data_IF_330362118829
#
_entry.id   IF_330362118829
#
_cell.length_a   1.000
_cell.length_b   1.000
_cell.length_c   1.000
_cell.angle_alpha   90.00
_cell.angle_beta   90.00
_cell.angle_gamma   90.00
#
_symmetry.space_group_name_H-M   'P 1'
#
loop_
_entity.id
_entity.type
_entity.pdbx_description
1 polymer ?
#
# COMPACT_ATOMS: atom_id res chain seq x y z
N UNK A 1 -5.28 -7.24 5.14
CA UNK A 1 -4.93 -6.52 4.34
C UNK A 1 -3.42 -6.42 4.11
N UNK A 2 -3.54 -6.55 2.48
CA UNK A 2 -2.01 -6.71 1.95
C UNK A 2 -1.55 -5.44 1.71
N UNK A 3 0.00 -5.57 0.89
CA UNK A 3 0.35 -4.29 0.23
C UNK A 3 -0.14 -3.79 -0.56
N UNK A 4 -0.45 -4.34 -1.75
CA UNK A 4 -1.47 -4.23 -2.97
C UNK A 4 -3.02 -3.44 -2.13
N UNK A 5 -3.74 -3.94 -1.18
CA UNK A 5 -4.93 -3.27 -0.92
C UNK A 5 -3.94 -2.06 -0.87
N UNK A 6 -3.46 -1.71 0.55
CA UNK A 6 -2.70 -0.50 0.66
C UNK A 6 -2.90 0.50 -0.74
N UNK A 7 -2.07 0.06 -1.70
CA UNK A 7 -1.70 0.44 -2.89
C UNK A 7 -2.82 1.37 -3.59
N UNK A 8 -3.88 0.58 -3.87
CA UNK A 8 -5.09 0.54 -4.20
C UNK A 8 -6.04 1.64 -3.62
N UNK A 9 -5.81 1.87 -1.99
CA UNK A 9 -6.03 2.83 -1.38
C UNK A 9 -5.69 4.23 -1.40
N UNK A 10 -4.33 4.56 -1.67
CA UNK A 10 -3.73 5.05 -2.16
C UNK A 10 -4.11 5.64 -3.05
N UNK A 11 -4.34 5.60 -4.27
CA UNK A 11 -4.69 5.65 -5.74
C UNK A 11 -6.50 6.30 -5.09
N UNK A 12 -7.31 5.54 -4.62
CA UNK A 12 -8.55 5.91 -4.21
C UNK A 12 -8.30 7.26 -3.42
N UNK A 13 -7.68 7.08 -2.75
CA UNK A 13 -7.45 8.93 -2.28
C UNK A 13 -6.63 10.05 -2.96
N UNK A 14 -5.96 9.65 -3.94
CA UNK A 14 -5.90 10.68 -4.78
C UNK A 14 -6.67 10.98 -5.80
N UNK A 15 -7.40 10.21 -5.65
CA UNK A 15 -8.62 10.36 -6.66
C UNK A 15 -9.79 11.05 -5.81
N UNK A 16 -10.14 11.21 -4.63
CA UNK A 16 -10.80 12.17 -3.95
C UNK A 16 -9.99 13.06 -3.44
N UNK A 17 -8.66 13.49 -3.40
CA UNK A 17 -8.17 14.97 -3.62
C UNK A 17 -8.38 15.61 -4.98
N UNK A 18 -8.29 14.65 -5.70
CA UNK A 18 -8.92 15.46 -7.41
C UNK A 18 -9.69 16.09 -7.24
N UNK A 19 -11.37 15.43 -6.67
CA UNK A 19 -12.62 15.67 -6.63
C UNK A 19 -12.48 17.10 -5.92
N UNK A 20 -12.34 17.10 -4.30
CA UNK A 20 -12.00 18.11 -3.57
C UNK A 20 -11.47 18.94 -4.10
N UNK A 21 -10.28 19.54 -4.60
CA UNK A 21 -9.71 19.99 -5.08
C UNK A 21 -10.84 21.26 -6.47
N UNK A 22 -11.24 20.21 -7.39
CA UNK A 22 -12.26 20.93 -8.58
C UNK A 22 -13.31 21.51 -7.44
N UNK A 23 -13.78 20.93 -6.57
CA UNK A 23 -15.36 21.68 -5.60
C UNK A 23 -14.28 22.78 -4.71
N UNK A 24 -13.26 22.65 -5.00
CA UNK A 24 -12.27 24.34 -3.58
C UNK A 24 -12.45 24.17 -2.00
N UNK A 25 -12.29 22.83 -1.92
CA UNK A 25 -12.07 21.78 -0.72
C UNK A 25 -10.91 21.90 0.10
N UNK A 26 -10.50 22.66 0.51
CA UNK A 26 -8.64 22.80 0.11
C UNK A 26 -8.48 21.96 1.71
N UNK A 27 -9.44 21.95 2.41
CA UNK A 27 -9.06 21.14 4.01
C UNK A 27 -9.21 19.12 3.55
N UNK A 28 -9.96 19.28 2.60
CA UNK A 28 -10.32 18.44 2.17
C UNK A 28 -9.32 17.56 1.20
N UNK A 29 -8.59 18.19 0.62
CA UNK A 29 -7.45 17.65 -0.47
C UNK A 29 -6.45 17.60 0.67
N UNK A 30 -5.73 18.42 1.51
CA UNK A 30 -4.83 18.08 2.34
C UNK A 30 -5.09 16.78 3.14
N UNK A 31 -5.87 16.44 3.36
CA UNK A 31 -6.72 15.17 4.17
C UNK A 31 -6.78 14.03 3.51
N UNK A 32 -7.21 14.19 2.34
CA UNK A 32 -7.06 13.02 1.56
C UNK A 32 -5.59 12.33 0.95
N UNK A 33 -5.00 13.69 0.79
CA UNK A 33 -3.21 13.39 0.16
C UNK A 33 -2.60 12.91 1.37
N UNK A 34 -3.28 13.43 2.84
CA UNK A 34 -1.92 12.66 3.96
C UNK A 34 -3.11 11.19 3.82
N UNK A 35 -3.73 10.64 3.91
CA UNK A 35 -4.70 9.59 3.26
C UNK A 35 -3.56 8.45 2.60
N UNK A 36 -3.59 9.39 1.43
CA UNK A 36 -2.59 8.68 0.53
C UNK A 36 -0.99 8.61 0.84
N UNK A 37 -0.73 9.49 0.78
CA UNK A 37 0.89 8.83 1.52
C UNK A 37 0.70 7.87 2.31
N UNK A 38 0.16 8.23 3.40
CA UNK A 38 0.29 6.74 4.42
C UNK A 38 -0.24 5.72 4.24
N UNK A 39 -0.88 5.42 2.97
CA UNK A 39 -0.95 4.27 2.41
C UNK A 39 0.01 3.76 1.84
N UNK A 40 0.49 4.51 0.95
CA UNK A 40 0.99 4.98 -0.12
C UNK A 40 2.77 3.88 0.51
N UNK A 41 3.08 4.46 1.82
CA UNK A 41 4.04 4.37 2.43
C UNK A 41 4.00 2.97 2.86
N UNK A 42 2.62 2.31 4.14
CA UNK A 42 2.45 1.00 3.71
C UNK A 42 2.56 -0.28 2.73
N UNK A 43 2.30 0.19 1.67
CA UNK A 43 2.05 -0.58 0.62
C UNK A 43 3.93 -0.84 0.38
N UNK A 44 4.56 0.34 0.26
CA UNK A 44 5.93 -0.18 0.04
C UNK A 44 6.94 -0.61 1.48
N UNK A 45 6.40 -0.24 2.73
CA UNK A 45 6.86 -1.01 3.44
C UNK A 45 6.37 -2.71 3.48
N UNK A 46 5.49 -3.03 2.58
CA UNK A 46 4.77 -4.41 2.53
C UNK A 46 6.32 -5.04 1.29
N UNK A 47 6.11 -4.24 -0.11
CA UNK A 47 6.98 -4.30 -0.68
C UNK A 47 8.10 -4.44 -0.58
N UNK A 48 8.66 -4.09 0.14
CA UNK A 48 10.56 -3.96 0.05
C UNK A 48 10.35 -5.22 1.24
N UNK A 49 9.56 -5.56 2.21
CA UNK A 49 9.38 -7.07 3.15
C UNK A 49 9.72 -7.97 1.91
N UNK A 50 8.52 -8.30 1.30
CA UNK A 50 8.65 -9.12 0.22
C UNK A 50 10.09 -9.61 -0.45
N UNK A 51 10.34 -8.24 -1.18
CA UNK A 51 11.97 -8.36 -1.85
C UNK A 51 12.74 -8.83 -0.54
N UNK A 52 12.90 -7.97 0.24
CA UNK A 52 13.91 -9.04 1.07
C UNK A 52 13.94 -10.39 1.84
N UNK A 53 13.11 -10.63 1.41
CA UNK A 53 12.50 -12.30 1.84
C UNK A 53 12.48 -13.15 0.66
N UNK A 54 12.13 -12.61 -0.78
CA UNK A 54 13.00 -12.89 -1.95
C UNK A 54 14.30 -13.95 -1.79
N UNK A 55 15.31 -12.29 -1.43
CA UNK A 55 16.49 -12.76 -1.42
C UNK A 55 16.94 -13.39 -0.83
N UNK A 56 16.50 -14.01 0.37
CA UNK A 56 16.86 -14.98 1.47
C UNK A 56 16.45 -16.45 1.88
N UNK A 57 15.33 -16.80 0.84
CA UNK A 57 15.28 -17.66 1.47
C UNK A 57 14.34 -18.93 0.26
N UNK A 58 15.43 -19.85 -0.43
CA UNK A 58 14.81 -20.73 -1.38
C UNK A 58 14.85 -21.88 -0.22
N UNK A 59 14.18 -21.68 1.19
CA UNK A 59 14.15 -22.91 1.68
C UNK A 59 13.44 -22.78 3.20
N UNK A 60 12.67 -21.59 3.25
CA UNK A 60 11.99 -21.35 4.53
C UNK A 60 10.24 -21.32 4.46
N UNK A 61 9.62 -22.95 4.93
CA UNK A 61 8.20 -22.67 5.13
C UNK A 61 7.70 -21.54 6.14
N UNK A 62 7.99 -20.58 6.88
CA UNK A 62 7.08 -19.75 7.32
C UNK A 62 7.65 -18.23 6.18
N UNK A 63 7.76 -18.34 5.45
CA UNK A 63 8.26 -17.14 4.33
C UNK A 63 6.92 -17.40 3.06
N UNK A 64 6.53 -18.74 2.91
CA UNK A 64 5.28 -19.00 2.14
C UNK A 64 3.62 -18.05 3.27
N UNK A 65 3.73 -18.21 4.18
CA UNK A 65 2.71 -17.94 5.45
C UNK A 65 3.05 -16.13 4.84
N UNK A 66 3.92 -15.88 5.30
CA UNK A 66 3.95 -14.39 4.89
C UNK A 66 3.94 -13.90 3.45
N UNK A 67 4.56 -14.51 2.01
CA UNK A 67 4.02 -14.36 1.21
C UNK A 67 2.40 -14.34 0.84
N UNK A 68 2.23 -15.63 1.21
CA UNK A 68 0.42 -15.59 1.45
C UNK A 68 -0.58 -14.05 2.07
N UNK A 69 0.03 -14.09 3.26
CA UNK A 69 -0.46 -12.70 3.95
C UNK A 69 -0.34 -11.73 3.37
N UNK A 70 0.27 -11.34 2.37
CA UNK A 70 1.42 -10.00 1.57
C UNK A 70 0.83 -10.31 0.16
N UNK A 71 0.06 -11.74 -0.04
CA UNK A 71 -0.63 -11.88 -1.31
C UNK A 71 0.49 -11.88 -2.73
N UNK A 72 1.61 -12.84 -2.35
CA UNK A 72 2.11 -13.49 -3.27
C UNK A 72 1.80 -14.82 -3.17
N UNK A 73 1.09 -15.16 -4.79
CA UNK A 73 0.93 -16.30 -4.96
C UNK A 73 1.71 -17.76 -4.25
N UNK A 74 1.23 -19.06 -3.76
CA UNK A 74 1.96 -19.88 -3.02
C UNK A 74 2.65 -20.80 -4.58
#
# INVERSE_FOLDING_TARGET
MRAVDRYVEAEAQIECAAIARADGEDDAVSYHLRLAQANATLALAGATALQSYARVGDDDSELDDWKAAAGGES
#
